data_IF_135499511334
#
_entry.id   IF_135499511334
#
_cell.length_a   1.000
_cell.length_b   1.000
_cell.length_c   1.000
_cell.angle_alpha   90.00
_cell.angle_beta   90.00
_cell.angle_gamma   90.00
#
_symmetry.space_group_name_H-M   'P 1'
#
loop_
_entity.id
_entity.type
_entity.pdbx_description
1 polymer ?
#
# COMPACT_ATOMS: atom_id res chain seq x y z
N UNK A 1 -11.69 16.24 -30.39
CA UNK A 1 -11.65 14.44 -29.82
C UNK A 1 -11.16 13.96 -30.86
N UNK A 2 -10.44 12.57 -30.80
CA UNK A 2 -9.67 11.66 -31.89
C UNK A 2 -10.16 10.33 -31.59
N UNK A 3 -10.37 9.80 -32.30
CA UNK A 3 -10.88 8.01 -32.18
C UNK A 3 -9.88 7.52 -33.38
N UNK A 4 -9.22 6.73 -32.02
CA UNK A 4 -8.45 5.55 -32.36
C UNK A 4 -8.30 4.10 -32.41
N UNK A 5 -7.97 3.48 -33.00
CA UNK A 5 -7.88 1.89 -32.49
C UNK A 5 -6.58 1.51 -32.52
N UNK A 6 -6.17 0.90 -30.90
CA UNK A 6 -5.12 0.94 -30.24
C UNK A 6 -5.08 -0.55 -29.35
N UNK A 7 -3.98 -1.30 -30.68
CA UNK A 7 -3.55 -2.72 -29.20
C UNK A 7 -2.99 -2.24 -28.51
N UNK A 8 -3.64 -3.14 -26.96
CA UNK A 8 -3.02 -2.54 -25.94
C UNK A 8 -1.84 -3.60 -25.77
N UNK A 9 -0.47 -3.11 -25.11
CA UNK A 9 0.37 -3.98 -24.53
C UNK A 9 0.99 -4.51 -23.76
N UNK A 10 0.43 -3.53 -22.38
CA UNK A 10 1.23 -3.71 -21.27
C UNK A 10 -0.18 -3.23 -20.49
N UNK A 11 -0.27 -3.42 -19.00
CA UNK A 11 -0.82 -2.48 -17.99
C UNK A 11 0.28 -1.91 -16.85
N UNK A 12 0.00 -0.67 -17.16
CA UNK A 12 1.15 0.31 -16.25
C UNK A 12 0.29 0.20 -14.25
N UNK A 13 2.01 0.79 -13.87
CA UNK A 13 1.18 0.56 -12.11
C UNK A 13 0.21 2.13 -11.87
N UNK A 14 -1.12 1.22 -11.22
CA UNK A 14 -1.89 2.52 -11.44
C UNK A 14 -3.20 2.18 -12.54
N UNK A 15 -3.06 1.22 -12.83
CA UNK A 15 -4.05 -0.20 -13.75
C UNK A 15 -4.50 0.87 -14.82
N UNK A 16 -3.77 1.95 -15.94
CA UNK A 16 -4.08 2.17 -17.08
C UNK A 16 -3.40 0.94 -18.29
N UNK A 17 -4.06 0.49 -19.19
CA UNK A 17 -3.59 0.03 -20.30
C UNK A 17 -2.54 0.94 -21.30
N UNK A 18 -1.74 0.20 -21.70
CA UNK A 18 -0.56 0.98 -22.26
C UNK A 18 -0.66 0.63 -23.58
N UNK A 19 -0.59 1.19 -24.91
CA UNK A 19 -0.88 1.69 -26.24
C UNK A 19 0.38 2.40 -26.65
N UNK A 20 0.59 2.25 -27.84
CA UNK A 20 1.81 2.77 -28.94
C UNK A 20 0.78 3.54 -29.79
N UNK A 21 0.77 4.74 -30.09
CA UNK A 21 0.35 5.25 -31.72
C UNK A 21 1.17 6.12 -32.03
N UNK A 22 1.83 6.25 -33.48
CA UNK A 22 2.88 6.63 -33.83
C UNK A 22 4.37 6.90 -33.02
N UNK A 23 4.72 5.95 -32.36
CA UNK A 23 6.06 5.99 -31.32
C UNK A 23 5.57 6.38 -30.07
N UNK A 24 4.23 7.47 -30.07
CA UNK A 24 3.95 7.41 -28.39
C UNK A 24 3.09 7.04 -27.51
N UNK A 25 3.90 6.92 -26.53
CA UNK A 25 2.49 5.78 -25.24
C UNK A 25 1.26 6.89 -25.09
N UNK A 26 0.11 5.73 -25.33
CA UNK A 26 -1.63 5.86 -24.93
C UNK A 26 -1.72 5.44 -23.84
N UNK A 27 -1.87 6.12 -22.80
CA UNK A 27 -2.89 5.25 -21.35
C UNK A 27 -4.60 5.56 -21.55
N UNK A 28 -4.94 3.71 -21.92
CA UNK A 28 -6.31 3.54 -21.29
C UNK A 28 -6.63 3.20 -20.75
N UNK A 29 -7.11 3.73 -19.64
CA UNK A 29 -8.24 2.89 -18.39
C UNK A 29 -8.80 1.48 -19.11
N UNK A 30 -9.85 1.26 -18.15
CA UNK A 30 -9.88 -0.09 -18.24
C UNK A 30 -9.80 -1.36 -19.46
N UNK A 31 -8.99 -1.53 -19.26
CA UNK A 31 -8.09 -2.42 -20.66
C UNK A 31 -6.92 -3.24 -19.72
N UNK A 32 -7.22 -3.89 -20.89
CA UNK A 32 -6.15 -5.30 -20.31
C UNK A 32 -5.39 -5.78 -22.23
N UNK A 33 -3.47 -6.19 -21.32
CA UNK A 33 -2.98 -6.47 -22.78
C UNK A 33 -2.95 -7.63 -23.61
N UNK A 34 -3.19 -7.43 -24.74
CA UNK A 34 -3.46 -8.06 -25.89
C UNK A 34 -4.96 -7.41 -26.75
N UNK A 35 -5.58 -6.69 -25.81
CA UNK A 35 -7.26 -6.16 -26.51
C UNK A 35 -7.02 -5.53 -27.99
N UNK A 36 -7.96 -5.50 -28.56
CA UNK A 36 -8.41 -4.36 -29.07
C UNK A 36 -9.05 -3.13 -29.28
N UNK A 37 -8.65 -1.83 -29.31
CA UNK A 37 -9.86 -1.49 -28.60
C UNK A 37 -9.97 0.04 -29.59
N UNK A 38 -10.98 0.37 -29.40
CA UNK A 38 -11.52 1.64 -29.98
C UNK A 38 -11.00 2.52 -28.81
N UNK A 39 -10.23 3.59 -29.10
CA UNK A 39 -10.56 4.84 -27.45
C UNK A 39 -10.30 6.02 -28.10
N UNK A 40 -10.88 7.27 -27.44
CA UNK A 40 -11.10 8.57 -27.64
C UNK A 40 -9.89 9.35 -26.80
N UNK A 41 -8.61 10.15 -27.94
CA UNK A 41 -7.58 10.81 -27.18
C UNK A 41 -8.73 11.92 -26.49
N UNK A 42 -8.38 12.05 -25.02
CA UNK A 42 -8.82 13.36 -23.89
C UNK A 42 -7.96 14.45 -23.68
N UNK A 43 -6.65 14.05 -23.73
CA UNK A 43 -5.23 14.62 -23.30
C UNK A 43 -4.20 13.83 -23.89
N UNK A 44 -3.92 15.07 -24.88
CA UNK A 44 -2.49 14.73 -25.26
C UNK A 44 -1.12 15.82 -24.83
N UNK A 45 0.02 14.92 -24.55
CA UNK A 45 1.21 15.67 -24.12
C UNK A 45 2.48 15.33 -24.83
N UNK A 46 3.14 15.94 -24.85
CA UNK A 46 4.51 16.06 -25.59
C UNK A 46 5.31 14.23 -25.46
N UNK A 47 4.93 14.32 -24.39
CA UNK A 47 6.15 12.59 -24.46
C UNK A 47 4.79 10.99 -24.10
N UNK A 48 3.26 11.42 -23.98
CA UNK A 48 2.14 10.86 -24.04
C UNK A 48 0.66 11.02 -24.09
N UNK A 49 -0.31 10.25 -24.52
CA UNK A 49 -1.79 10.36 -24.48
C UNK A 49 -2.61 9.82 -23.57
N UNK A 50 -3.41 10.59 -22.95
CA UNK A 50 -4.47 9.79 -22.17
C UNK A 50 -5.79 9.38 -23.25
N UNK A 51 -6.27 8.18 -23.09
CA UNK A 51 -7.50 7.89 -23.54
C UNK A 51 -9.04 7.51 -22.70
N UNK A 52 -9.65 7.76 -23.35
CA UNK A 52 -10.69 7.00 -22.73
C UNK A 52 -11.45 5.57 -23.33
N UNK A 53 -11.76 4.43 -23.11
CA UNK A 53 -12.09 3.41 -24.03
C UNK A 53 -13.58 3.55 -23.75
N UNK A 54 -13.86 3.41 -25.41
CA UNK A 54 -15.06 3.52 -26.22
C UNK A 54 -15.37 2.10 -26.14
N UNK A 55 -14.74 1.20 -27.06
CA UNK A 55 -15.08 -0.04 -27.17
C UNK A 55 -13.95 -0.77 -26.94
N UNK A 56 -14.34 -1.86 -26.84
CA UNK A 56 -13.50 -3.28 -26.77
C UNK A 56 -13.83 -4.28 -27.97
N UNK A 57 -13.18 -4.29 -28.92
CA UNK A 57 -13.37 -4.79 -30.43
C UNK A 57 -12.85 -6.23 -30.53
N UNK A 58 -11.90 -6.68 -29.83
CA UNK A 58 -11.32 -7.76 -29.34
C UNK A 58 -10.68 -7.64 -27.81
N UNK A 59 -12.05 -8.99 -27.29
CA UNK A 59 -11.60 -9.07 -25.57
C UNK A 59 -10.03 -10.25 -25.43
N UNK A 60 -9.42 -9.94 -24.53
CA UNK A 60 -8.58 -10.21 -23.76
C UNK A 60 -9.35 -11.93 -23.03
N UNK A 61 -8.46 -12.91 -23.42
CA UNK A 61 -9.32 -14.39 -22.64
C UNK A 61 -9.33 -14.20 -21.42
N UNK A 62 -8.70 -12.70 -20.46
CA UNK A 62 -8.92 -12.82 -19.26
C UNK A 62 -9.65 -11.77 -18.79
N UNK A 63 -10.49 -10.80 -19.93
CA UNK A 63 -11.71 -10.14 -19.61
C UNK A 63 -13.40 -10.81 -18.77
N UNK A 64 -13.66 -10.14 -17.60
CA UNK A 64 -14.55 -10.77 -16.69
C UNK A 64 -15.49 -9.54 -16.62
N UNK A 65 -16.60 -9.58 -16.53
CA UNK A 65 -17.93 -8.74 -16.20
C UNK A 65 -17.51 -8.41 -14.88
N UNK A 66 -17.50 -6.90 -14.81
CA UNK A 66 -17.47 -6.51 -13.30
C UNK A 66 -18.23 -6.45 -12.39
N UNK A 67 -18.77 -7.18 -11.20
CA UNK A 67 -19.80 -7.24 -10.24
C UNK A 67 -20.78 -5.91 -9.81
N UNK A 68 -19.13 -4.61 -9.75
CA UNK A 68 -19.80 -3.28 -9.14
C UNK A 68 -20.61 -2.77 -10.20
N UNK A 69 -21.75 -2.68 -10.26
CA UNK A 69 -22.49 -1.40 -11.41
C UNK A 69 -22.10 0.16 -11.66
N UNK A 70 -21.00 0.30 -10.67
CA UNK A 70 -20.57 1.79 -10.77
C UNK A 70 -19.14 1.72 -11.16
N UNK A 71 -18.57 0.01 -11.58
CA UNK A 71 -17.41 0.30 -11.82
C UNK A 71 -17.32 1.01 -13.18
N UNK A 72 -15.90 1.64 -13.56
CA UNK A 72 -15.81 2.25 -15.02
C UNK A 72 -16.24 4.12 -14.57
N UNK A 73 -16.87 4.37 -13.50
CA UNK A 73 -16.97 5.48 -12.94
C UNK A 73 -16.81 5.76 -11.49
N UNK A 74 -16.97 4.91 -10.89
CA UNK A 74 -15.96 4.78 -9.57
C UNK A 74 -15.09 5.12 -9.80
N UNK A 75 -14.33 5.95 -9.14
CA UNK A 75 -12.61 5.44 -8.87
C UNK A 75 -11.98 5.13 -7.77
N UNK A 76 -12.81 4.09 -7.36
CA UNK A 76 -12.41 3.24 -6.22
C UNK A 76 -11.98 1.54 -6.69
N UNK A 77 -11.96 1.40 -8.23
CA UNK A 77 -11.41 0.54 -8.58
C UNK A 77 -11.17 0.22 -9.98
N UNK A 78 -10.10 -0.04 -9.88
CA UNK A 78 -9.53 -0.22 -11.41
C UNK A 78 -9.50 -1.71 -12.23
N UNK A 79 -9.78 -3.10 -11.67
CA UNK A 79 -9.30 -4.19 -12.10
C UNK A 79 -10.26 -5.17 -11.91
N UNK A 80 -11.58 -4.74 -12.11
CA UNK A 80 -13.17 -5.63 -11.59
C UNK A 80 -13.04 -6.19 -13.03
N UNK A 81 -12.85 -5.74 -14.53
CA UNK A 81 -12.60 -6.39 -15.28
C UNK A 81 -11.59 -7.14 -15.74
N UNK A 82 -10.90 -7.62 -14.78
CA UNK A 82 -9.80 -8.67 -15.29
C UNK A 82 -10.14 -9.81 -14.00
N UNK A 83 -9.85 -11.04 -14.86
CA UNK A 83 -9.55 -12.26 -14.32
C UNK A 83 -8.45 -12.07 -12.81
N UNK A 84 -8.97 -12.63 -11.51
CA UNK A 84 -8.71 -12.68 -10.32
C UNK A 84 -6.56 -13.08 -10.31
N UNK A 85 -6.97 -14.14 -11.02
CA UNK A 85 -5.00 -14.52 -11.36
C UNK A 85 -4.50 -13.69 -12.15
N UNK A 86 -5.06 -13.16 -13.26
CA UNK A 86 -4.53 -12.77 -14.00
C UNK A 86 -4.61 -11.07 -13.42
N UNK A 87 -5.41 -10.73 -12.22
CA UNK A 87 -4.58 -9.15 -11.49
C UNK A 87 -3.49 -9.39 -10.80
N UNK A 88 -3.16 -10.27 -10.27
CA UNK A 88 -2.07 -10.90 -9.61
C UNK A 88 -0.41 -10.96 -9.99
N UNK A 89 -1.26 -11.62 -11.63
CA UNK A 89 0.29 -11.54 -12.45
C UNK A 89 0.79 -10.38 -13.14
N UNK A 90 -0.55 -8.91 -13.85
CA UNK A 90 -0.40 -7.64 -13.46
C UNK A 90 0.57 -7.26 -12.80
N UNK A 91 -0.38 -7.54 -11.03
CA UNK A 91 0.76 -6.99 -9.96
C UNK A 91 2.19 -7.09 -9.57
N UNK A 92 2.42 -8.70 -9.69
CA UNK A 92 3.35 -8.93 -9.87
C UNK A 92 4.84 -9.17 -10.72
N UNK A 93 4.04 -8.70 -12.17
CA UNK A 93 5.47 -7.70 -13.23
C UNK A 93 5.11 -6.42 -13.16
N UNK A 94 4.19 -5.44 -12.59
CA UNK A 94 3.82 -4.17 -12.62
C UNK A 94 5.48 -3.59 -11.36
N UNK A 95 5.35 -4.85 -10.16
CA UNK A 95 6.40 -4.43 -9.04
C UNK A 95 8.01 -5.10 -9.70
N UNK A 96 8.09 -5.98 -9.93
CA UNK A 96 9.67 -5.97 -11.10
C UNK A 96 9.89 -5.08 -12.19
N UNK A 97 9.12 -4.82 -12.90
CA UNK A 97 9.17 -3.47 -13.75
C UNK A 97 9.75 -2.07 -13.02
N UNK A 98 9.44 -2.12 -12.18
CA UNK A 98 9.77 -0.98 -10.65
C UNK A 98 10.84 -1.14 -10.67
N UNK A 99 11.30 -2.41 -9.79
CA UNK A 99 12.32 -2.88 -9.23
C UNK A 99 14.07 -2.72 -10.78
N UNK A 100 13.49 -3.37 -11.53
CA UNK A 100 14.40 -3.12 -12.43
C UNK A 100 14.05 -1.89 -13.44
N UNK A 101 13.50 -1.00 -13.58
CA UNK A 101 13.87 0.52 -14.47
C UNK A 101 14.00 1.42 -13.31
N UNK A 102 13.38 1.41 -12.42
CA UNK A 102 12.78 2.83 -11.38
C UNK A 102 14.64 2.18 -10.87
N UNK A 103 14.69 1.07 -10.01
CA UNK A 103 15.29 1.11 -8.60
C UNK A 103 16.60 0.42 -9.44
N UNK A 104 16.83 0.35 -10.64
CA UNK A 104 17.98 -0.60 -11.62
C UNK A 104 18.64 -2.02 -10.51
N UNK A 105 18.37 -2.44 -10.21
CA UNK A 105 18.04 -3.44 -9.14
C UNK A 105 17.74 -4.89 -10.08
N UNK A 106 19.35 -5.62 -10.16
CA UNK A 106 19.02 -6.89 -11.25
C UNK A 106 18.74 -8.14 -10.10
N UNK A 107 18.35 -8.93 -10.86
CA UNK A 107 18.17 -10.37 -9.97
C UNK A 107 17.66 -10.15 -8.45
N UNK A 108 16.91 -9.40 -8.01
CA UNK A 108 16.22 -9.33 -7.01
C UNK A 108 15.22 -10.36 -6.54
N UNK A 109 15.17 -10.99 -5.42
CA UNK A 109 14.73 -12.31 -5.24
C UNK A 109 13.34 -12.10 -4.66
N UNK A 110 12.14 -12.08 -6.30
CA UNK A 110 10.80 -11.85 -5.51
C UNK A 110 10.40 -13.10 -5.12
N UNK A 111 9.39 -13.02 -4.27
CA UNK A 111 8.69 -14.42 -4.43
C UNK A 111 7.16 -14.11 -4.43
N UNK A 112 6.58 -15.16 -4.93
CA UNK A 112 5.40 -14.92 -5.37
C UNK A 112 4.28 -14.37 -4.66
N UNK A 113 3.32 -13.60 -5.49
CA UNK A 113 2.33 -12.58 -4.72
C UNK A 113 1.33 -13.32 -3.42
N UNK A 114 1.15 -13.40 -2.49
CA UNK A 114 0.28 -14.03 -1.62
C UNK A 114 -1.13 -13.23 -2.03
N UNK A 115 -1.97 -14.24 -2.33
CA UNK A 115 -3.53 -14.08 -2.83
C UNK A 115 -4.00 -13.01 -1.46
N UNK A 116 -5.34 -12.36 -1.67
CA UNK A 116 -6.19 -12.57 -0.72
C UNK A 116 -7.40 -13.75 -1.35
N UNK A 117 -7.71 -13.86 0.34
CA UNK A 117 -8.52 -15.48 -0.06
C UNK A 117 -9.89 -14.88 -0.06
N UNK A 118 -10.08 -13.37 -0.07
CA UNK A 118 -11.74 -12.70 -1.20
C UNK A 118 -11.08 -11.77 -2.16
N UNK A 119 -11.75 -11.90 -3.07
CA UNK A 119 -11.78 -10.85 -3.73
C UNK A 119 -12.79 -9.23 -3.61
N UNK A 120 -13.78 -9.47 -3.17
CA UNK A 120 -14.55 -9.07 -2.90
C UNK A 120 -14.93 -9.29 -1.35
N UNK A 121 -16.18 -8.42 -0.72
CA UNK A 121 -16.44 -8.30 0.54
C UNK A 121 -15.06 -8.41 1.94
N UNK A 122 -14.27 -7.69 1.73
CA UNK A 122 -12.79 -7.72 2.31
C UNK A 122 -12.53 -6.58 2.75
N UNK A 123 -13.18 -5.22 2.67
CA UNK A 123 -13.12 -4.29 3.12
C UNK A 123 -13.77 -3.96 4.27
N UNK A 124 -12.83 -3.80 5.42
CA UNK A 124 -13.25 -3.56 6.96
C UNK A 124 -14.00 -1.69 6.98
N UNK A 125 -13.35 -0.75 6.30
CA UNK A 125 -13.75 0.70 6.23
C UNK A 125 -13.94 1.35 4.99
N UNK A 126 -14.47 2.26 4.50
CA UNK A 126 -14.35 2.95 3.63
C UNK A 126 -14.56 4.80 3.69
N UNK A 127 -14.20 5.42 3.47
CA UNK A 127 -14.73 6.89 3.32
C UNK A 127 -15.33 7.07 2.17
N UNK A 128 -16.78 7.68 2.45
CA UNK A 128 -17.68 8.33 1.74
C UNK A 128 -17.66 10.26 1.69
N UNK A 129 -18.32 10.04 0.37
CA UNK A 129 -18.51 11.85 0.61
C UNK A 129 -20.15 11.83 0.39
N UNK A 130 -20.51 13.24 1.42
CA UNK A 130 -21.61 13.83 1.04
C UNK A 130 -21.76 14.72 0.53
N UNK A 131 -22.34 15.49 -0.46
CA UNK A 131 -22.21 16.63 -1.05
C UNK A 131 -23.99 16.77 -1.47
N UNK A 132 -24.75 17.92 -1.57
CA UNK A 132 -25.75 18.52 -1.83
C UNK A 132 -27.17 16.91 -2.10
N UNK A 133 -26.88 16.38 -0.87
CA UNK A 133 -28.11 15.39 -0.59
C UNK A 133 -27.43 14.04 -1.81
N UNK A 134 -26.01 14.18 -2.21
CA UNK A 134 -25.45 12.69 -2.57
C UNK A 134 -24.53 12.11 -1.98
N UNK A 135 -24.92 10.81 -2.07
CA UNK A 135 -23.93 10.44 -0.15
C UNK A 135 -23.15 8.79 -1.64
N UNK A 136 -21.57 9.27 -1.65
CA UNK A 136 -20.90 8.30 -2.28
C UNK A 136 -19.34 8.56 -2.77
N UNK A 137 -18.59 8.30 -4.06
CA UNK A 137 -17.31 8.17 -4.33
C UNK A 137 -17.18 9.54 -5.15
N UNK A 138 -15.85 9.97 -5.04
CA UNK A 138 -15.68 10.59 -6.50
C UNK A 138 -15.60 9.46 -7.67
N UNK A 139 -15.82 10.01 -8.76
CA UNK A 139 -15.55 9.96 -10.30
C UNK A 139 -13.83 10.15 -10.72
N UNK A 140 -13.56 8.96 -11.20
CA UNK A 140 -12.26 8.77 -11.59
C UNK A 140 -11.35 10.29 -12.04
N UNK A 141 -10.73 10.71 -11.32
CA UNK A 141 -10.11 12.16 -12.07
C UNK A 141 -10.78 13.20 -11.98
N UNK A 142 -11.91 13.02 -11.40
CA UNK A 142 -13.06 14.00 -11.09
C UNK A 142 -13.64 14.36 -9.49
N UNK A 143 -13.74 15.22 -9.23
CA UNK A 143 -14.23 16.12 -7.66
C UNK A 143 -15.56 15.68 -8.24
N UNK A 144 -16.74 15.31 -9.09
CA UNK A 144 -17.78 15.14 -9.07
C UNK A 144 -18.50 13.70 -8.29
N UNK A 145 -19.14 13.29 -7.54
CA UNK A 145 -20.38 12.35 -6.65
C UNK A 145 -20.54 11.56 -7.78
N UNK A 146 -20.54 10.51 -6.93
CA UNK A 146 -21.39 9.23 -7.56
C UNK A 146 -22.01 8.91 -6.76
N UNK A 147 -23.41 8.58 -6.55
CA UNK A 147 -24.29 8.24 -5.48
C UNK A 147 -24.20 6.93 -5.66
N UNK A 148 -23.81 6.03 -4.42
CA UNK A 148 -23.70 4.72 -4.48
C UNK A 148 -24.30 4.03 -2.97
N UNK A 149 -25.07 3.14 -3.67
CA UNK A 149 -25.86 2.86 -2.29
C UNK A 149 -25.44 1.51 -1.79
N UNK A 150 -24.32 0.62 -2.27
CA UNK A 150 -23.54 -0.35 -1.60
C UNK A 150 -21.83 -0.19 -2.29
N UNK A 151 -20.83 -0.89 -2.31
CA UNK A 151 -19.82 -1.15 -2.46
C UNK A 151 -19.27 -2.54 -2.55
N UNK A 152 -19.26 -3.37 -3.39
CA UNK A 152 -19.17 -4.59 -3.65
C UNK A 152 -17.81 -5.65 -2.62
N UNK A 153 -16.74 -4.55 -2.54
CA UNK A 153 -15.72 -4.48 -2.12
C UNK A 153 -15.54 -4.83 -0.85
N UNK A 154 -16.53 -4.10 -0.19
CA UNK A 154 -16.76 -3.66 1.11
C UNK A 154 -17.52 -4.88 2.24
N UNK A 155 -17.00 -4.76 3.18
CA UNK A 155 -18.18 -6.22 4.24
C UNK A 155 -19.51 -5.69 4.16
N UNK A 156 -20.45 -6.55 4.52
CA UNK A 156 -21.36 -6.25 4.89
C UNK A 156 -22.12 -5.45 5.55
N UNK A 157 -21.11 -5.32 7.21
CA UNK A 157 -21.21 -4.31 8.08
C UNK A 157 -21.18 -3.11 7.72
N UNK A 158 -20.19 -2.71 6.96
CA UNK A 158 -19.78 -1.27 6.38
C UNK A 158 -20.86 -1.21 5.29
N UNK A 159 -21.50 -1.46 4.38
CA UNK A 159 -22.68 -1.76 3.56
C UNK A 159 -23.85 -1.43 4.32
N UNK A 160 -23.55 -2.00 5.29
CA UNK A 160 -24.94 -1.56 6.48
C UNK A 160 -24.69 -0.08 7.28
N UNK A 161 -24.06 0.42 7.41
CA UNK A 161 -23.08 1.64 7.73
C UNK A 161 -23.31 2.55 6.90
N UNK A 162 -23.30 2.14 5.72
CA UNK A 162 -23.72 3.22 4.75
C UNK A 162 -25.27 3.11 4.37
N UNK A 163 -26.03 2.45 4.21
CA UNK A 163 -27.39 2.25 3.98
C UNK A 163 -28.15 3.35 5.17
N UNK A 164 -27.91 2.84 7.16
CA UNK A 164 -27.80 3.99 7.65
C UNK A 164 -27.44 5.26 7.65
N UNK A 165 -26.36 5.54 7.11
CA UNK A 165 -25.92 6.84 6.74
C UNK A 165 -26.89 7.45 5.84
N UNK A 166 -27.17 6.85 4.54
CA UNK A 166 -28.18 7.41 3.55
C UNK A 166 -29.82 7.31 4.04
N UNK A 167 -30.49 6.99 5.62
CA UNK A 167 -31.77 7.04 5.79
C UNK A 167 -31.67 8.52 6.50
N UNK A 168 -30.83 9.14 6.96
CA UNK A 168 -30.83 9.80 7.80
C UNK A 168 -31.47 10.72 6.99
N UNK A 169 -32.59 11.89 7.45
CA UNK A 169 -32.89 13.11 7.12
C UNK A 169 -32.05 14.04 6.56
N UNK A 170 -31.66 14.37 7.22
CA UNK A 170 -30.34 15.02 7.15
C UNK A 170 -28.81 14.92 7.10
N UNK A 171 -28.27 14.56 5.95
CA UNK A 171 -26.56 14.18 6.22
C UNK A 171 -25.90 15.64 5.70
N UNK A 172 -24.96 16.09 7.16
CA UNK A 172 -24.30 17.13 6.29
C UNK A 172 -23.26 16.81 4.87
N UNK A 173 -22.98 18.29 4.48
CA UNK A 173 -21.61 17.74 3.55
C UNK A 173 -20.54 17.72 4.28
N UNK A 174 -20.14 16.61 3.45
CA UNK A 174 -18.49 16.16 4.26
C UNK A 174 -17.51 14.63 4.06
N UNK A 175 -17.29 14.18 4.77
CA UNK A 175 -16.13 12.76 4.58
C UNK A 175 -16.65 11.98 5.53
N UNK A 176 -17.17 10.71 5.40
CA UNK A 176 -17.63 9.65 6.58
C UNK A 176 -17.00 8.96 6.66
N UNK A 177 -16.21 7.93 7.46
CA UNK A 177 -15.68 7.04 7.68
C UNK A 177 -16.45 5.78 8.69
N UNK A 178 -16.92 4.96 7.58
CA UNK A 178 -18.07 3.97 7.92
C UNK A 178 -16.73 2.90 8.26
N UNK A 179 -17.32 2.16 9.08
CA UNK A 179 -16.21 0.64 9.88
C UNK A 179 -17.36 -0.50 10.34
N UNK A 180 -16.68 -1.40 9.99
CA UNK A 180 -17.00 -2.58 10.87
C UNK A 180 -17.14 -2.44 12.42
N UNK A 181 -17.91 -2.46 12.85
CA UNK A 181 -17.79 -2.78 14.78
C UNK A 181 -17.06 -3.08 15.24
N UNK A 182 -15.98 -3.66 14.86
CA UNK A 182 -14.92 -4.77 15.58
C UNK A 182 -13.61 -2.72 14.98
N UNK A 183 -13.27 -2.71 14.33
CA UNK A 183 -12.69 -1.57 14.00
C UNK A 183 -12.12 -0.66 15.03
N UNK A 184 -11.02 -0.32 15.26
CA UNK A 184 -10.18 0.90 16.01
C UNK A 184 -10.44 1.68 15.27
N UNK A 185 -10.52 3.08 15.62
CA UNK A 185 -10.67 4.90 15.40
C UNK A 185 -9.44 5.23 14.68
N UNK A 186 -7.96 4.28 14.97
CA UNK A 186 -6.61 4.63 14.83
C UNK A 186 -6.98 4.07 13.47
N UNK A 187 -5.36 4.34 12.55
CA UNK A 187 -5.08 3.45 11.34
C UNK A 187 -4.88 1.16 11.50
N UNK A 188 -5.72 1.01 10.80
CA UNK A 188 -6.03 -0.10 10.33
C UNK A 188 -5.40 -0.79 9.12
N UNK A 189 -4.93 -1.72 9.06
CA UNK A 189 -4.98 -2.34 7.44
C UNK A 189 -6.86 -2.93 7.18
N UNK A 190 -6.70 -2.29 5.87
CA UNK A 190 -8.57 -2.58 5.21
C UNK A 190 -8.99 -4.10 4.85
N UNK A 191 -8.22 -4.90 4.75
CA UNK A 191 -8.18 -6.27 4.73
C UNK A 191 -7.75 -7.06 5.80
N UNK A 192 -8.34 -7.43 6.46
CA UNK A 192 -8.27 -7.81 7.86
C UNK A 192 -7.11 -9.43 7.79
N UNK A 193 -7.74 -10.12 6.81
CA UNK A 193 -6.75 -11.72 6.28
C UNK A 193 -6.00 -11.34 5.57
N UNK A 194 -5.96 -10.52 5.11
CA UNK A 194 -4.17 -10.03 4.08
C UNK A 194 -3.36 -9.58 5.07
N UNK A 195 -4.16 -8.68 5.97
CA UNK A 195 -2.97 -8.61 7.47
C UNK A 195 -2.48 -9.07 8.55
N UNK A 196 -3.56 -10.00 8.30
CA UNK A 196 -3.04 -11.47 9.03
C UNK A 196 -1.79 -12.15 8.29
N UNK A 197 -1.74 -12.23 7.26
CA UNK A 197 -0.79 -12.83 6.38
C UNK A 197 0.35 -12.16 6.44
N UNK A 198 0.58 -11.02 6.07
CA UNK A 198 1.28 -9.86 5.79
C UNK A 198 1.68 -9.86 7.81
N UNK A 199 1.22 -9.97 8.50
CA UNK A 199 1.58 -10.14 9.82
C UNK A 199 2.75 -11.54 10.55
N UNK A 200 1.90 -12.81 10.03
CA UNK A 200 2.68 -14.10 10.17
C UNK A 200 4.15 -13.75 9.06
N UNK A 201 4.09 -13.49 7.65
CA UNK A 201 5.03 -12.86 6.97
C UNK A 201 6.35 -12.92 7.87
N UNK A 202 5.91 -11.20 8.17
CA UNK A 202 7.05 -10.57 8.82
C UNK A 202 7.45 -11.10 10.37
N UNK A 203 6.88 -11.98 10.89
CA UNK A 203 7.05 -12.69 12.29
C UNK A 203 7.90 -13.83 11.62
N UNK A 204 7.46 -14.30 10.94
CA UNK A 204 8.25 -15.98 9.87
C UNK A 204 10.05 -15.13 9.75
N UNK A 205 9.83 -13.56 8.91
CA UNK A 205 11.35 -12.78 8.88
C UNK A 205 12.49 -12.90 9.63
N UNK A 206 11.62 -12.38 11.24
CA UNK A 206 12.59 -11.99 12.38
C UNK A 206 12.47 -13.19 12.84
N UNK A 207 13.95 -13.17 13.32
CA UNK A 207 14.49 -14.53 14.47
C UNK A 207 14.45 -14.65 15.38
N UNK A 208 14.18 -15.51 16.38
CA UNK A 208 14.04 -14.96 17.80
C UNK A 208 15.10 -14.46 18.39
N UNK A 209 14.89 -14.51 19.86
CA UNK A 209 15.85 -13.60 20.83
C UNK A 209 16.46 -12.42 20.49
N UNK A 210 16.18 -11.75 20.00
CA UNK A 210 16.60 -10.61 19.60
C UNK A 210 16.78 -9.11 20.49
N UNK A 211 18.01 -8.46 20.44
CA UNK A 211 17.46 -7.37 21.77
C UNK A 211 17.05 -6.24 21.45
N UNK A 212 16.87 -5.78 20.27
CA UNK A 212 16.08 -4.64 20.24
C UNK A 212 15.10 -4.31 18.56
N UNK A 213 13.93 -4.06 18.76
CA UNK A 213 12.67 -3.76 17.65
C UNK A 213 12.78 -2.49 17.51
N UNK A 214 13.29 -1.53 16.89
CA UNK A 214 12.63 -0.11 16.19
C UNK A 214 11.59 -0.16 14.96
N UNK A 215 10.05 -0.01 15.40
CA UNK A 215 8.95 -0.11 14.77
C UNK A 215 9.02 1.27 14.00
N UNK A 216 9.35 1.79 12.89
CA UNK A 216 9.23 3.53 12.39
C UNK A 216 7.90 3.35 11.54
N UNK A 217 7.07 4.15 11.96
CA UNK A 217 5.85 4.51 11.42
C UNK A 217 4.64 3.40 11.83
N UNK A 218 4.63 3.37 13.45
CA UNK A 218 4.40 1.98 13.63
C UNK A 218 2.77 1.91 13.92
N UNK A 219 2.13 3.37 13.55
CA UNK A 219 0.62 3.85 14.26
C UNK A 219 0.35 3.36 15.88
N UNK A 220 -0.33 2.32 15.50
CA UNK A 220 -0.82 1.99 16.97
C UNK A 220 -0.10 0.78 17.62
N UNK A 221 0.58 0.62 16.88
CA UNK A 221 2.21 -0.63 17.24
C UNK A 221 1.17 -2.16 16.58
N UNK A 222 1.17 -1.84 14.97
CA UNK A 222 0.62 -3.39 14.47
C UNK A 222 1.69 -4.61 14.69
N UNK A 223 2.68 -3.97 14.13
CA UNK A 223 3.92 -5.45 13.78
C UNK A 223 4.78 -4.99 15.49
N UNK A 224 5.13 -4.10 15.83
CA UNK A 224 5.50 -4.14 17.62
C UNK A 224 4.95 -5.28 18.35
N UNK A 225 3.44 -5.40 18.77
CA UNK A 225 2.72 -6.36 19.38
C UNK A 225 2.81 -7.70 18.84
N UNK A 226 2.80 -7.73 17.09
CA UNK A 226 3.10 -8.81 17.22
C UNK A 226 4.17 -9.59 17.03
N UNK A 227 5.81 -9.17 16.93
CA UNK A 227 6.95 -9.51 17.64
C UNK A 227 6.98 -9.10 18.67
N UNK A 228 6.63 -8.85 19.87
CA UNK A 228 7.20 -8.62 21.52
C UNK A 228 7.70 -9.36 21.84
N UNK A 229 7.21 -10.56 21.53
CA UNK A 229 7.89 -12.29 21.83
C UNK A 229 9.38 -12.53 21.79
N UNK A 230 9.55 -11.94 20.70
CA UNK A 230 11.05 -11.95 19.95
C UNK A 230 11.88 -11.04 20.02
N UNK A 231 11.73 -10.13 21.07
CA UNK A 231 12.35 -8.70 21.77
C UNK A 231 13.02 -8.42 23.09
N UNK A 232 14.14 -8.26 23.60
CA UNK A 232 13.86 -7.80 24.67
C UNK A 232 13.41 -5.85 25.01
N UNK A 233 13.23 -5.67 24.00
CA UNK A 233 13.10 -3.99 23.93
C UNK A 233 12.44 -4.28 22.92
N UNK A 234 11.30 -2.97 22.68
CA UNK A 234 10.26 -2.68 21.36
C UNK A 234 10.29 -1.24 21.55
N UNK A 235 10.78 -0.34 20.68
CA UNK A 235 10.59 1.50 20.20
C UNK A 235 9.78 1.55 19.26
N UNK A 236 8.73 2.00 19.14
CA UNK A 236 7.72 2.39 17.80
C UNK A 236 7.48 3.94 18.04
N UNK A 237 7.32 4.20 16.89
CA UNK A 237 7.57 5.73 16.53
C UNK A 237 6.84 6.21 15.40
N UNK A 238 5.98 6.62 15.87
CA UNK A 238 4.54 7.58 14.73
C UNK A 238 4.18 8.95 14.65
N UNK A 239 3.93 9.83 14.24
CA UNK A 239 3.65 11.59 14.38
C UNK A 239 2.30 11.47 14.46
N UNK A 240 1.60 10.29 14.64
CA UNK A 240 0.11 10.83 15.24
C UNK A 240 0.57 9.97 16.86
N UNK A 241 0.14 11.23 17.47
CA UNK A 241 -0.18 11.02 18.74
C UNK A 241 -1.84 10.32 19.21
N UNK A 242 -2.12 10.45 18.52
CA UNK A 242 -3.71 9.35 18.95
C UNK A 242 -3.34 7.58 18.89
N UNK A 243 -2.27 7.59 17.51
CA UNK A 243 -2.30 6.33 17.28
C UNK A 243 -1.34 5.86 18.51
N UNK A 244 -0.26 6.91 18.82
CA UNK A 244 0.36 6.48 19.82
C UNK A 244 -0.19 6.19 21.16
N UNK A 245 -1.13 6.87 21.46
CA UNK A 245 -1.84 7.29 22.66
C UNK A 245 -2.71 5.11 22.74
N UNK A 246 -3.33 4.95 21.87
CA UNK A 246 -3.64 3.70 21.81
C UNK A 246 -2.77 2.53 21.68
N UNK A 247 -1.42 2.61 20.89
CA UNK A 247 -0.32 1.95 21.32
C UNK A 247 0.12 1.27 22.73
N UNK A 248 0.01 2.72 23.35
CA UNK A 248 0.37 2.77 24.83
C UNK A 248 -0.89 2.03 25.82
N UNK A 249 -1.84 1.79 25.19
CA UNK A 249 -3.16 1.84 26.34
C UNK A 249 -2.89 0.12 27.13
N UNK A 250 -2.50 -0.51 26.41
CA UNK A 250 -1.67 -2.04 26.63
C UNK A 250 -0.25 -2.39 26.27
N UNK A 251 0.57 -1.61 26.45
CA UNK A 251 2.41 -1.52 26.48
C UNK A 251 2.78 -2.24 27.96
N UNK A 252 3.41 -3.21 27.40
CA UNK A 252 3.94 -3.82 28.39
C UNK A 252 5.53 -2.95 28.77
N UNK A 253 6.16 -3.16 29.95
CA UNK A 253 8.01 -2.59 30.35
C UNK A 253 8.74 -2.84 29.17
N UNK A 254 8.57 -3.44 28.19
CA UNK A 254 9.84 -3.96 27.08
C UNK A 254 9.23 -2.54 25.91
N UNK A 255 7.71 -2.16 25.74
CA UNK A 255 7.40 -1.38 24.81
C UNK A 255 7.75 -0.05 24.92
N UNK A 256 8.56 0.80 24.65
CA UNK A 256 7.93 2.17 24.50
C UNK A 256 7.16 3.30 23.06
N UNK A 257 6.68 3.70 23.01
CA UNK A 257 6.06 4.65 22.06
C UNK A 257 6.49 5.81 22.30
N UNK A 258 6.77 6.26 20.76
CA UNK A 258 7.40 7.88 20.64
C UNK A 258 6.10 9.02 19.92
N UNK A 259 5.80 9.35 20.26
CA UNK A 259 4.76 10.24 19.27
C UNK A 259 6.03 11.84 18.49
N UNK A 260 6.62 11.49 17.71
CA UNK A 260 7.58 12.47 17.00
C UNK A 260 7.41 12.05 15.51
N UNK A 261 8.22 12.90 14.61
CA UNK A 261 8.88 12.82 13.44
C UNK A 261 10.07 11.43 13.10
N UNK A 262 9.60 10.68 12.42
CA UNK A 262 10.50 8.99 12.44
C UNK A 262 11.59 9.71 11.58
N UNK A 263 12.12 10.89 11.34
CA UNK A 263 13.56 11.27 10.43
C UNK A 263 14.46 11.99 11.57
N UNK A 264 13.75 12.64 12.60
CA UNK A 264 14.23 13.31 13.55
C UNK A 264 14.30 12.43 14.80
N UNK A 265 13.90 11.26 15.04
CA UNK A 265 14.14 10.32 16.08
C UNK A 265 14.90 9.18 16.04
N UNK A 266 14.98 8.45 14.64
CA UNK A 266 16.41 7.95 14.51
C UNK A 266 17.68 8.39 13.61
N UNK A 267 17.24 9.86 13.65
CA UNK A 267 18.97 11.32 13.69
C UNK A 267 19.49 11.36 15.51
N UNK A 268 18.36 11.61 16.14
CA UNK A 268 18.77 11.69 17.48
C UNK A 268 20.40 11.43 17.90
N UNK A 269 21.39 12.25 18.50
CA UNK A 269 22.52 11.84 18.56
C UNK A 269 22.34 11.43 20.20
N UNK A 270 22.08 11.54 21.36
CA UNK A 270 21.47 11.00 22.41
C UNK A 270 20.61 9.77 22.30
N UNK A 271 21.02 9.17 20.99
CA UNK A 271 20.13 7.73 21.09
C UNK A 271 19.26 7.30 22.01
N UNK A 272 18.16 6.26 21.00
CA UNK A 272 17.03 6.10 21.60
C UNK A 272 17.41 5.18 23.03
N UNK A 273 18.33 5.02 23.20
CA UNK A 273 18.70 4.79 24.44
C UNK A 273 18.99 5.39 25.75
N UNK A 274 18.73 6.44 25.36
CA UNK A 274 18.71 7.85 26.93
C UNK A 274 16.84 7.88 27.53
N UNK A 275 16.44 6.96 27.36
CA UNK A 275 15.27 6.82 27.87
C UNK A 275 15.70 5.76 29.23
N UNK A 276 15.63 6.63 30.80
CA UNK A 276 16.30 6.33 32.05
C UNK A 276 17.64 5.39 32.14
N UNK A 277 18.56 6.97 32.02
CA UNK A 277 19.73 6.74 33.07
C UNK A 277 21.14 5.73 32.73
N UNK A 278 20.70 4.77 32.05
CA UNK A 278 21.97 3.87 31.43
C UNK A 278 22.25 4.50 30.30
N UNK A 279 23.62 4.91 30.15
CA UNK A 279 24.47 5.39 28.96
C UNK A 279 25.20 4.19 28.41
N UNK A 280 24.48 3.32 28.16
CA UNK A 280 25.00 2.03 27.27
C UNK A 280 25.23 2.50 26.00
N UNK A 281 26.51 2.35 25.71
CA UNK A 281 26.83 2.32 24.09
C UNK A 281 26.48 1.48 23.73
N UNK A 282 26.03 1.55 22.75
CA UNK A 282 24.83 -0.20 21.70
C UNK A 282 26.58 -1.12 22.08
N UNK A 283 26.09 -1.82 22.42
CA UNK A 283 27.08 -2.66 22.64
C UNK A 283 26.35 -3.88 21.39
N UNK A 284 27.68 -4.36 20.90
CA UNK A 284 26.91 -5.14 19.33
C UNK A 284 25.67 -4.32 18.46
N UNK A 285 25.92 -3.54 17.36
CA UNK A 285 24.56 -3.57 16.82
C UNK A 285 24.51 -4.61 16.16
N UNK A 286 24.38 -5.83 16.25
CA UNK A 286 24.48 -7.76 15.59
C UNK A 286 23.22 -7.80 16.01
N UNK A 287 22.26 -7.20 16.81
CA UNK A 287 20.82 -7.71 17.08
C UNK A 287 19.65 -7.19 17.01
N UNK A 288 19.74 -6.23 16.30
CA UNK A 288 18.87 -5.30 16.37
C UNK A 288 17.60 -5.19 14.62
N UNK A 289 16.88 -4.91 14.96
CA UNK A 289 15.56 -5.19 13.46
C UNK A 289 14.95 -3.72 13.43
N UNK A 290 14.93 -3.10 12.25
CA UNK A 290 14.29 -1.87 12.18
C UNK A 290 12.92 -2.32 11.04
N UNK A 291 11.46 -1.82 11.35
CA UNK A 291 10.71 -2.22 10.69
C UNK A 291 10.41 -1.04 10.10
N UNK A 292 10.06 -0.72 8.86
CA UNK A 292 9.55 0.69 8.34
C UNK A 292 8.55 0.90 7.38
N UNK A 293 7.27 1.27 7.56
CA UNK A 293 6.09 1.54 6.85
C UNK A 293 5.72 2.40 6.51
N UNK A 294 6.14 3.38 5.72
CA UNK A 294 6.40 4.57 5.51
C UNK A 294 4.89 5.21 4.49
N UNK A 295 4.15 6.05 4.92
CA UNK A 295 3.39 6.84 3.55
C UNK A 295 3.56 6.52 2.23
N UNK A 296 2.94 6.10 0.79
CA UNK A 296 3.07 6.13 -0.53
C UNK A 296 4.13 6.70 -1.32
N UNK A 297 4.19 8.04 -0.45
CA UNK A 297 5.53 8.96 -0.94
C UNK A 297 6.82 8.45 -1.00
N UNK A 298 6.72 7.13 0.34
CA UNK A 298 8.11 6.33 0.53
C UNK A 298 8.93 7.06 1.81
N UNK A 299 10.16 6.81 1.47
CA UNK A 299 11.17 7.51 2.48
C UNK A 299 12.00 8.50 1.99
N UNK A 300 11.83 9.94 2.59
CA UNK A 300 12.70 11.14 3.00
C UNK A 300 14.33 10.65 2.76
N UNK A 301 14.91 11.54 2.30
CA UNK A 301 16.52 11.94 2.04
C UNK A 301 17.18 11.13 3.18
N UNK A 302 16.81 12.25 4.09
CA UNK A 302 17.12 12.53 5.84
C UNK A 302 16.68 10.89 6.50
N UNK A 303 15.62 10.23 6.16
CA UNK A 303 15.53 8.89 6.68
C UNK A 303 16.36 7.67 6.39
N UNK A 304 16.52 7.78 5.10
CA UNK A 304 17.36 6.67 4.10
C UNK A 304 18.69 7.05 4.36
N UNK A 305 19.49 8.27 4.66
CA UNK A 305 20.72 8.45 5.32
C UNK A 305 20.36 7.71 7.41
N UNK A 306 19.59 8.13 7.90
CA UNK A 306 19.57 7.46 9.27
C UNK A 306 19.51 5.99 8.83
N UNK A 307 18.81 5.24 8.15
CA UNK A 307 18.67 4.07 8.30
C UNK A 307 20.11 3.49 7.96
N UNK A 308 20.61 4.40 6.89
CA UNK A 308 22.26 3.85 6.76
C UNK A 308 23.13 3.42 7.46
N UNK A 309 22.92 5.30 8.46
CA UNK A 309 24.17 5.13 9.88
C UNK A 309 23.84 4.22 10.91
N UNK A 310 22.71 3.97 10.76
CA UNK A 310 22.08 3.34 12.16
C UNK A 310 22.38 1.50 11.82
N UNK A 311 22.58 0.99 10.55
CA UNK A 311 22.96 0.04 10.08
C UNK A 311 22.34 -1.45 10.86
N UNK A 312 21.12 -1.22 11.11
CA UNK A 312 20.23 -2.35 11.68
C UNK A 312 20.99 -3.94 10.96
N UNK A 313 20.88 -4.96 11.93
CA UNK A 313 21.13 -6.30 10.97
C UNK A 313 20.02 -6.58 9.96
N UNK A 314 18.97 -6.61 10.55
CA UNK A 314 17.52 -6.91 9.69
C UNK A 314 16.74 -5.49 9.65
N UNK A 315 16.25 -5.23 8.46
CA UNK A 315 15.46 -4.06 8.28
C UNK A 315 14.61 -5.00 6.93
N UNK A 316 13.40 -4.43 7.27
CA UNK A 316 11.71 -5.07 6.68
C UNK A 316 11.15 -3.76 6.06
N UNK A 317 11.24 -3.56 5.08
CA UNK A 317 10.18 -2.36 4.25
C UNK A 317 9.00 -2.79 3.87
N UNK A 318 7.87 -1.98 4.67
CA UNK A 318 6.77 -2.40 3.88
C UNK A 318 6.36 -1.24 3.09
N UNK A 319 5.72 -1.32 2.32
CA UNK A 319 5.35 -0.56 0.92
C UNK A 319 3.87 -0.87 0.30
N UNK A 320 3.17 0.21 0.16
CA UNK A 320 2.18 0.41 -0.68
C UNK A 320 1.92 0.54 -1.98
N UNK A 321 3.41 1.51 -2.24
CA UNK A 321 3.99 2.15 -3.57
C UNK A 321 5.07 1.71 -4.58
N UNK A 322 5.20 0.69 -5.63
CA UNK A 322 6.31 -0.19 -5.67
C UNK A 322 7.32 0.69 -6.47
N UNK A 323 7.13 2.06 -7.09
CA UNK A 323 7.65 2.86 -7.54
C UNK A 323 8.81 3.40 -6.50
N UNK A 324 8.15 4.03 -5.53
CA UNK A 324 8.64 4.52 -4.10
C UNK A 324 9.56 3.97 -3.45
N UNK A 325 9.18 2.26 -3.21
CA UNK A 325 10.21 1.13 -3.07
C UNK A 325 11.49 1.37 -3.89
N UNK A 326 11.47 0.77 -5.12
CA UNK A 326 12.30 1.04 -6.05
C UNK A 326 13.32 1.61 -5.30
N UNK A 327 12.95 2.98 -6.03
CA UNK A 327 13.59 4.25 -5.64
C UNK A 327 14.96 4.50 -4.25
N UNK A 328 13.72 3.82 -3.14
CA UNK A 328 14.60 3.53 -2.13
C UNK A 328 15.31 2.50 -2.08
N UNK A 329 14.63 1.10 -2.56
CA UNK A 329 16.18 -0.09 -2.75
C UNK A 329 17.10 0.18 -3.20
N UNK A 330 17.09 1.60 -4.07
CA UNK A 330 18.40 1.44 -5.23
C UNK A 330 19.52 2.26 -4.09
N UNK A 331 19.06 2.84 -3.35
CA UNK A 331 19.53 3.71 -2.48
C UNK A 331 20.15 2.72 -1.27
N UNK A 332 19.43 1.95 -0.67
CA UNK A 332 19.65 1.24 0.61
C UNK A 332 20.49 -0.14 0.18
N UNK A 333 20.80 -0.54 -1.31
CA UNK A 333 21.34 -1.65 -1.40
C UNK A 333 23.15 -1.45 -1.49
N UNK A 334 23.69 -0.27 -1.04
CA UNK A 334 24.88 -0.09 -1.07
C UNK A 334 25.59 -0.45 0.69
N UNK A 335 24.47 -0.51 1.53
CA UNK A 335 24.73 -1.05 2.92
C UNK A 335 23.90 -2.22 3.05
N UNK A 336 23.34 -3.10 2.40
CA UNK A 336 21.91 -3.80 2.75
C UNK A 336 21.95 -4.86 1.18
N UNK A 337 22.17 -6.15 1.50
CA UNK A 337 21.54 -6.92 0.77
C UNK A 337 20.37 -7.03 0.60
N UNK A 338 19.43 -7.21 0.13
CA UNK A 338 17.89 -7.82 -0.38
C UNK A 338 18.17 -9.33 -0.59
N UNK A 339 17.49 -9.63 0.82
CA UNK A 339 17.24 -11.59 1.19
C UNK A 339 15.48 -11.62 0.01
N UNK A 340 14.93 -10.83 0.23
CA UNK A 340 13.28 -10.85 -0.44
C UNK A 340 12.77 -10.03 -0.45
N UNK A 341 11.64 -9.96 -1.94
CA UNK A 341 10.49 -9.29 -1.89
C UNK A 341 9.71 -9.96 -1.81
N UNK A 342 8.46 -9.59 -1.04
CA UNK A 342 7.28 -10.27 -1.31
C UNK A 342 6.25 -9.41 -1.66
N UNK A 343 5.30 -9.72 -2.58
CA UNK A 343 3.86 -9.05 -2.75
C UNK A 343 2.72 -9.34 -2.26
N UNK A 344 1.78 -8.67 -1.77
CA UNK A 344 0.57 -9.20 -1.18
C UNK A 344 -0.36 -8.17 -2.14
N UNK A 345 -1.24 -9.35 -1.95
CA UNK A 345 -2.63 -8.39 -2.74
C UNK A 345 -3.45 -7.80 -1.72
N UNK A 346 -3.47 -6.81 -1.22
CA UNK A 346 -4.29 -6.01 0.38
C UNK A 346 -5.20 -5.64 -0.55
N UNK A 347 -4.88 -5.65 -2.07
CA UNK A 347 -6.00 -4.70 -2.66
C UNK A 347 -6.97 -4.86 -3.50
N UNK A 348 -7.32 -6.72 -3.64
CA UNK A 348 -8.07 -6.85 -4.42
C UNK A 348 -8.64 -5.94 -5.79
N UNK A 349 -9.24 -6.10 -6.91
CA UNK A 349 -9.91 -5.63 -7.51
C UNK A 349 -9.47 -3.98 -8.08
N UNK A 350 -8.37 -3.29 -7.24
CA UNK A 350 -7.65 -2.15 -7.19
C UNK A 350 -6.64 -2.55 -7.97
N UNK A 351 -5.74 -1.08 -8.22
CA UNK A 351 -4.28 -1.18 -8.84
C UNK A 351 -3.51 -1.10 -8.12
N UNK A 352 -3.83 -1.41 -6.88
CA UNK A 352 -2.89 -1.30 -5.39
C UNK A 352 -2.44 -2.25 -4.94
N UNK A 353 -1.09 -2.60 -4.15
CA UNK A 353 -0.29 -2.99 -3.69
C UNK A 353 0.54 -3.31 -2.87
N UNK A 354 0.74 -4.27 -1.41
CA UNK A 354 0.91 -4.59 -0.32
C UNK A 354 2.76 -5.17 -0.45
N UNK A 355 3.68 -4.61 -0.35
CA UNK A 355 4.90 -5.06 -0.41
C UNK A 355 6.03 -5.17 0.94
N UNK A 356 6.56 -6.19 0.64
CA UNK A 356 7.52 -6.88 1.78
C UNK A 356 8.70 -6.69 1.11
N UNK A 357 10.01 -6.13 1.61
CA UNK A 357 11.52 -5.75 1.10
C UNK A 357 12.16 -6.42 2.81
N UNK A 358 12.35 -7.28 2.78
CA UNK A 358 13.35 -8.02 3.94
C UNK A 358 14.69 -7.65 3.35
N UNK A 359 15.79 -7.16 4.15
CA UNK A 359 16.68 -6.62 3.99
C UNK A 359 17.69 -7.02 5.09
N UNK A 360 19.29 -7.84 4.97
CA UNK A 360 20.38 -7.64 5.62
C UNK A 360 21.40 -6.84 5.29
N UNK A 361 21.84 -6.09 6.72
CA UNK A 361 23.37 -5.30 6.17
C UNK A 361 24.61 -6.40 5.94
N UNK A 362 25.25 -5.57 4.61
CA UNK A 362 26.28 -6.10 4.49
C UNK A 362 27.49 -5.99 5.56
N UNK A 363 28.04 -7.20 5.86
CA UNK A 363 29.45 -7.29 6.31
C UNK A 363 30.60 -7.13 6.28
#
# INVERSE_FOLDING_TARGET
MRLVDLKIQDVAFGGKGVAREQGKAVFVPYTIEGELVSAEIVREKRQFAEADLVEVKQSSPNRVAPECPYFGRCGGCAYQHIDYEHQLAIKWRQLRDALQRIGKLKDVPMRPIIPSPRQYAYRNRITVHAQDGVIGFFRRESHRLIDIESCPISREEVNRALAELREQKHVRDGHYTLRSASEPRVFSQVNDEVAQALRDLIVGLVPPNQELLIDAYCGAGFFAKALLGKFERVIGIDWDRFAIAAAKENASEKETYIAGDVESELTRSDGFLAVEGETRRLGSRRSMTLIIDPPATGLTEGVRKAITDLAPETLIYVSCNPPTLARDLKELQHKFVINSVTPLDMFPQTAEIEVVAHLEAQK
#
